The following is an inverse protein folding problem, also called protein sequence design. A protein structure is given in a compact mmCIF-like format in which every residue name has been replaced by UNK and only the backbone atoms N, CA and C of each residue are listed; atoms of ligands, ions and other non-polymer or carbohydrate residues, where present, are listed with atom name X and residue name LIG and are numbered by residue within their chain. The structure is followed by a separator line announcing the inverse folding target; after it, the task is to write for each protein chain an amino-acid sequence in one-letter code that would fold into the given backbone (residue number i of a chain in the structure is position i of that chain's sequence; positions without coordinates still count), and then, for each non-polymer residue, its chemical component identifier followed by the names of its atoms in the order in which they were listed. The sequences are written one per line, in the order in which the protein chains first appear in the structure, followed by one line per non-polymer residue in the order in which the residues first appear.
data_IF_534556700135
#
_entry.id   IF_534556700135
#
_cell.length_a   1.000
_cell.length_b   1.000
_cell.length_c   1.000
_cell.angle_alpha   90.00
_cell.angle_beta   90.00
_cell.angle_gamma   90.00
#
_symmetry.space_group_name_H-M   'P 1'
#
loop_
_entity.id
_entity.type
_entity.pdbx_description
1 polymer ?
#
# COMPACT_ATOMS: atom_id res chain seq x y z
N UNK A 1 101.13 -19.65 4.78
CA UNK A 1 100.90 -19.15 3.17
C UNK A 1 99.59 -18.98 2.62
N UNK A 2 98.87 -18.76 1.74
CA UNK A 2 97.83 -19.18 0.69
C UNK A 2 96.69 -18.94 0.94
N UNK A 3 96.41 -17.48 0.57
CA UNK A 3 94.86 -16.86 0.00
C UNK A 3 94.34 -17.86 -0.62
N UNK A 4 92.99 -18.19 -0.20
CA UNK A 4 92.20 -19.41 -1.30
C UNK A 4 91.11 -18.31 -2.29
N UNK A 5 91.62 -18.77 -3.71
CA UNK A 5 90.55 -18.72 -4.38
C UNK A 5 89.42 -19.32 -5.02
N UNK A 6 88.35 -18.43 -4.88
CA UNK A 6 86.90 -18.58 -5.01
C UNK A 6 86.64 -19.25 -6.35
N UNK A 7 86.28 -20.29 -6.19
CA UNK A 7 85.63 -20.68 -7.36
C UNK A 7 83.78 -20.70 -7.61
N UNK A 8 83.46 -20.05 -7.98
CA UNK A 8 82.01 -19.23 -8.03
C UNK A 8 81.06 -20.81 -8.85
N UNK A 9 80.26 -21.48 -8.27
CA UNK A 9 79.21 -22.21 -8.98
C UNK A 9 78.10 -21.70 -8.81
N UNK A 10 77.54 -21.00 -10.09
CA UNK A 10 76.14 -20.72 -10.39
C UNK A 10 75.45 -22.13 -10.44
N UNK A 11 74.52 -22.00 -9.96
CA UNK A 11 73.57 -22.79 -10.09
C UNK A 11 72.45 -22.22 -10.55
N UNK A 12 71.99 -22.87 -11.73
CA UNK A 12 70.29 -22.37 -12.06
C UNK A 12 69.32 -22.94 -11.52
N UNK A 13 68.83 -21.86 -11.05
CA UNK A 13 67.07 -22.11 -10.36
C UNK A 13 66.08 -22.06 -11.53
N UNK A 14 65.32 -23.09 -11.18
CA UNK A 14 64.45 -23.42 -12.72
C UNK A 14 62.87 -22.73 -11.73
N UNK A 15 62.26 -21.61 -11.71
CA UNK A 15 61.22 -21.41 -11.70
C UNK A 15 60.07 -22.39 -12.43
N UNK A 16 59.80 -22.95 -11.41
CA UNK A 16 58.42 -23.76 -11.68
C UNK A 16 56.90 -22.89 -11.03
N UNK A 17 56.27 -22.06 -12.07
CA UNK A 17 55.19 -21.74 -12.33
C UNK A 17 54.24 -22.95 -12.17
N UNK A 18 53.55 -22.86 -11.04
CA UNK A 18 52.19 -23.90 -11.09
C UNK A 18 51.28 -22.93 -11.83
N UNK A 19 50.36 -23.39 -12.99
CA UNK A 19 48.85 -23.39 -13.52
C UNK A 19 48.01 -23.97 -12.72
N UNK A 20 47.68 -23.21 -12.07
CA UNK A 20 46.30 -23.61 -11.57
C UNK A 20 45.15 -23.23 -12.49
N UNK A 21 44.72 -24.55 -12.49
CA UNK A 21 43.13 -24.20 -13.72
C UNK A 21 42.06 -24.52 -12.62
N UNK A 22 41.13 -23.33 -12.72
CA UNK A 22 40.02 -23.17 -11.89
C UNK A 22 39.15 -24.53 -12.24
N UNK A 23 38.73 -25.26 -11.54
CA UNK A 23 38.01 -26.37 -11.78
C UNK A 23 36.76 -25.64 -11.61
N UNK A 24 35.73 -25.75 -13.30
CA UNK A 24 34.32 -25.24 -13.01
C UNK A 24 33.63 -26.00 -12.09
N UNK A 25 32.93 -25.79 -11.27
CA UNK A 25 32.18 -25.56 -10.80
C UNK A 25 30.94 -26.35 -11.44
N UNK A 26 30.19 -27.55 -11.73
CA UNK A 26 28.69 -27.49 -12.00
C UNK A 26 27.49 -26.71 -11.14
N UNK A 27 26.91 -25.30 -10.63
CA UNK A 27 25.95 -25.32 -10.22
C UNK A 27 24.71 -26.05 -10.51
N UNK A 28 24.04 -26.74 -10.14
CA UNK A 28 22.75 -27.92 -10.56
C UNK A 28 22.16 -26.67 -10.53
N UNK A 29 20.54 -27.24 -11.10
CA UNK A 29 19.28 -26.49 -11.54
C UNK A 29 18.62 -26.28 -9.94
N UNK A 30 18.24 -25.49 -9.56
CA UNK A 30 17.40 -25.32 -8.26
C UNK A 30 16.58 -26.77 -7.54
N UNK A 31 17.31 -26.81 -6.30
CA UNK A 31 16.89 -28.48 -5.35
C UNK A 31 17.40 -29.79 -5.99
N UNK A 32 18.58 -30.03 -6.44
CA UNK A 32 19.45 -30.92 -6.35
C UNK A 32 20.21 -30.85 -5.72
N UNK A 33 20.24 -32.27 -4.55
CA UNK A 33 21.56 -32.49 -3.66
C UNK A 33 23.19 -33.18 -5.03
N UNK A 34 24.27 -32.46 -4.60
CA UNK A 34 24.78 -32.77 -5.00
C UNK A 34 25.83 -33.33 -4.04
N UNK A 35 26.24 -34.87 -3.93
CA UNK A 35 27.19 -34.99 -3.12
C UNK A 35 28.40 -35.68 -3.43
N UNK A 36 29.38 -35.68 -2.61
CA UNK A 36 30.83 -36.76 -3.53
C UNK A 36 31.46 -37.32 -1.97
N UNK A 37 32.35 -38.23 -2.15
CA UNK A 37 32.72 -39.31 -1.41
C UNK A 37 33.40 -37.99 -0.04
N UNK A 38 33.47 -36.85 -0.27
CA UNK A 38 34.07 -36.15 1.20
C UNK A 38 32.92 -34.98 1.86
N UNK A 39 31.83 -34.83 0.47
CA UNK A 39 31.31 -33.47 1.22
C UNK A 39 29.68 -33.82 0.55
N UNK A 40 28.73 -33.30 1.67
CA UNK A 40 27.49 -33.19 1.18
C UNK A 40 26.89 -31.80 1.63
N UNK A 41 26.20 -31.37 0.45
CA UNK A 41 25.84 -29.58 0.49
C UNK A 41 24.42 -29.91 0.37
N UNK A 42 23.53 -29.26 1.34
CA UNK A 42 21.89 -29.11 1.15
C UNK A 42 22.24 -27.25 1.25
N UNK A 43 21.31 -26.90 0.04
CA UNK A 43 21.21 -25.87 -0.44
C UNK A 43 19.66 -25.23 0.29
N UNK A 44 19.23 -24.38 1.21
CA UNK A 44 17.61 -24.08 1.20
C UNK A 44 17.62 -23.40 0.28
N UNK A 45 16.54 -23.57 -0.33
CA UNK A 45 15.35 -23.11 -1.14
C UNK A 45 15.75 -21.79 -2.21
N UNK A 46 15.20 -21.73 -3.32
CA UNK A 46 15.49 -20.79 -4.78
C UNK A 46 14.84 -19.63 -3.84
N UNK A 47 15.85 -18.52 -4.44
CA UNK A 47 15.92 -17.48 -4.71
C UNK A 47 15.98 -16.63 -6.03
N UNK A 48 15.11 -16.07 -6.71
CA UNK A 48 15.46 -15.64 -8.27
C UNK A 48 16.88 -14.63 -8.18
N UNK A 49 17.44 -14.66 -8.53
CA UNK A 49 18.84 -13.16 -8.66
C UNK A 49 18.07 -11.97 -9.55
N UNK A 50 17.67 -10.80 -8.93
CA UNK A 50 17.46 -9.90 -9.31
C UNK A 50 18.74 -9.16 -9.66
N UNK A 51 19.63 -9.00 -10.74
CA UNK A 51 20.76 -8.39 -11.20
C UNK A 51 21.36 -9.30 -12.00
N UNK A 52 21.69 -9.10 -13.03
CA UNK A 52 22.70 -10.29 -14.34
C UNK A 52 23.76 -9.03 -14.31
N UNK A 53 25.01 -9.17 -13.82
CA UNK A 53 25.87 -8.61 -14.74
C UNK A 53 27.00 -9.87 -15.60
N UNK A 54 26.69 -9.41 -16.77
CA UNK A 54 27.01 -10.60 -17.56
C UNK A 54 28.36 -9.93 -18.93
N UNK A 55 29.52 -10.77 -19.33
CA UNK A 55 30.51 -10.80 -19.94
C UNK A 55 30.16 -12.52 -20.75
N UNK A 56 30.77 -12.20 -22.18
CA UNK A 56 30.93 -13.19 -22.85
C UNK A 56 30.95 -14.59 -22.05
N UNK A 57 31.76 -14.66 -21.43
CA UNK A 57 32.67 -15.83 -20.65
C UNK A 57 31.62 -16.08 -19.41
N UNK A 58 31.43 -15.55 -18.54
CA UNK A 58 30.58 -15.19 -17.36
C UNK A 58 29.16 -14.22 -17.23
N UNK A 59 28.30 -15.33 -16.05
CA UNK A 59 27.30 -14.59 -15.97
C UNK A 59 27.31 -14.47 -13.96
N UNK A 60 27.00 -13.41 -13.25
CA UNK A 60 27.20 -13.10 -11.93
C UNK A 60 25.68 -12.42 -11.57
N UNK A 61 24.90 -13.34 -10.67
CA UNK A 61 23.52 -13.15 -10.45
C UNK A 61 24.05 -12.86 -8.71
N UNK A 62 23.41 -11.17 -8.27
CA UNK A 62 23.70 -10.73 -6.81
C UNK A 62 21.86 -10.45 -6.24
N UNK A 63 21.50 -10.74 -5.22
CA UNK A 63 20.34 -9.96 -4.65
C UNK A 63 20.05 -10.97 -3.64
N UNK A 64 19.74 -9.72 -2.39
CA UNK A 64 18.90 -10.30 -1.14
C UNK A 64 17.64 -9.77 -1.21
N UNK A 65 16.68 -10.79 -1.36
CA UNK A 65 15.30 -10.21 -0.90
C UNK A 65 15.17 -9.65 0.16
N UNK A 66 14.73 -8.18 -0.84
CA UNK A 66 14.07 -7.04 0.87
C UNK A 66 12.64 -7.20 -0.58
N UNK A 67 11.33 -7.20 0.79
CA UNK A 67 10.22 -6.72 -0.45
C UNK A 67 10.75 -5.25 -0.42
N UNK A 68 10.80 -4.97 -1.56
CA UNK A 68 10.93 -3.56 -2.29
C UNK A 68 8.63 -3.80 -2.05
N UNK A 69 8.28 -3.45 -0.78
CA UNK A 69 6.65 -2.72 -0.55
C UNK A 69 6.45 -1.90 -2.15
N UNK A 70 5.17 -2.94 -2.24
CA UNK A 70 4.56 -2.24 -3.46
C UNK A 70 4.27 -1.21 -3.53
N UNK A 71 5.56 -0.17 -4.74
CA UNK A 71 6.14 0.94 -4.23
C UNK A 71 4.79 1.76 -4.88
N UNK A 72 4.01 2.60 -3.72
CA UNK A 72 2.53 3.49 -3.48
C UNK A 72 3.02 4.26 -4.66
N UNK A 73 1.95 3.74 -5.77
CA UNK A 73 1.76 4.60 -6.83
C UNK A 73 0.73 5.54 -6.59
N UNK A 74 0.41 5.91 -5.28
CA UNK A 74 -0.72 6.46 -5.06
C UNK A 74 -0.27 7.29 -3.64
N UNK A 75 -0.70 8.43 -3.55
CA UNK A 75 -0.58 9.75 -2.21
C UNK A 75 -1.84 10.04 -2.41
N UNK A 76 -2.46 9.64 -1.26
CA UNK A 76 -3.45 11.53 -0.75
C UNK A 76 -3.59 11.82 0.07
N UNK A 77 -3.96 13.37 -0.42
CA UNK A 77 -3.57 14.38 1.03
C UNK A 77 -5.08 14.63 1.52
N UNK A 78 -5.57 14.40 2.41
CA UNK A 78 -7.18 15.17 2.65
C UNK A 78 -7.18 16.36 3.80
N UNK A 79 -7.57 17.41 3.40
CA UNK A 79 -7.35 18.40 4.18
C UNK A 79 -8.69 18.77 5.60
N UNK A 80 -8.08 18.74 6.35
CA UNK A 80 -9.09 18.40 7.77
C UNK A 80 -9.31 19.55 8.48
N UNK A 81 -10.28 20.45 8.57
CA UNK A 81 -10.78 21.59 9.56
C UNK A 81 -11.29 21.56 10.29
N UNK A 82 -10.90 22.24 11.33
CA UNK A 82 -11.04 22.23 13.13
C UNK A 82 -12.81 21.84 13.03
N UNK A 83 -12.99 20.90 13.95
CA UNK A 83 -14.23 20.37 14.29
C UNK A 83 -14.51 18.90 13.50
N UNK A 84 -15.92 18.87 13.24
CA UNK A 84 -15.98 17.28 12.69
C UNK A 84 -15.87 17.87 10.96
N UNK A 85 -15.28 16.71 10.73
CA UNK A 85 -15.31 16.09 9.40
C UNK A 85 -15.37 14.76 8.64
N UNK A 86 -16.37 14.51 8.00
CA UNK A 86 -16.70 13.26 6.61
C UNK A 86 -15.58 12.78 6.03
N UNK A 87 -14.44 11.84 6.28
CA UNK A 87 -13.66 11.23 5.80
C UNK A 87 -13.91 10.23 5.01
N UNK A 88 -12.93 10.15 3.13
CA UNK A 88 -12.96 8.94 2.59
C UNK A 88 -11.83 8.91 1.76
N UNK A 89 -11.04 7.98 1.76
CA UNK A 89 -9.94 8.05 0.88
C UNK A 89 -10.18 6.94 -0.20
N UNK A 90 -9.56 7.44 -2.20
CA UNK A 90 -9.64 6.50 -2.77
C UNK A 90 -8.20 5.72 -2.78
N UNK A 91 -7.53 5.75 -1.92
CA UNK A 91 -6.17 5.04 -1.78
C UNK A 91 -6.43 3.86 -0.95
N UNK A 92 -6.03 2.59 -1.40
CA UNK A 92 -5.87 1.30 -0.21
C UNK A 92 -4.52 1.93 0.62
N UNK A 93 -4.56 2.20 1.79
CA UNK A 93 -3.45 2.36 2.55
C UNK A 93 -2.06 0.96 2.48
N UNK A 94 -0.97 1.53 2.55
CA UNK A 94 -0.06 0.30 2.55
C UNK A 94 -0.23 -0.58 3.71
N UNK A 95 -0.34 0.60 4.66
CA UNK A 95 -0.20 0.13 6.59
C UNK A 95 -2.05 0.47 6.51
N UNK A 96 -2.83 -0.27 7.04
CA UNK A 96 -4.16 0.17 7.32
C UNK A 96 -4.39 0.82 8.62
N UNK A 97 -3.75 0.00 9.51
CA UNK A 97 -4.04 0.85 10.98
C UNK A 97 -4.20 1.92 11.59
N UNK A 98 -5.10 2.16 12.29
CA UNK A 98 -5.80 3.43 11.98
C UNK A 98 -4.63 4.68 13.05
N UNK A 99 -3.94 3.64 13.86
CA UNK A 99 -2.60 4.14 14.90
C UNK A 99 -1.78 4.65 13.60
N UNK A 100 -1.27 3.87 12.40
CA UNK A 100 -0.32 4.43 11.51
C UNK A 100 -0.84 5.55 10.52
N UNK A 101 -2.45 5.74 9.81
CA UNK A 101 -2.78 6.48 9.22
C UNK A 101 -2.63 8.05 10.03
N UNK A 102 -3.35 7.88 11.30
CA UNK A 102 -3.31 8.94 12.03
C UNK A 102 -2.22 9.60 12.66
N UNK A 103 -1.09 8.97 12.69
CA UNK A 103 0.06 8.77 13.33
C UNK A 103 0.92 10.72 13.47
N UNK A 104 0.56 10.88 12.26
CA UNK A 104 1.30 12.64 11.90
C UNK A 104 0.45 13.33 12.60
N UNK A 105 -0.58 13.03 12.88
CA UNK A 105 -1.71 13.80 12.92
C UNK A 105 -1.94 13.95 14.54
N UNK A 106 -2.23 12.90 14.94
CA UNK A 106 -1.90 12.36 16.45
C UNK A 106 -2.65 13.54 17.48
N UNK A 107 -1.67 14.42 17.48
CA UNK A 107 -2.08 15.23 18.81
C UNK A 107 -2.89 16.71 18.48
N UNK A 108 -3.74 16.37 17.06
CA UNK A 108 -4.91 17.12 16.59
C UNK A 108 -6.17 16.17 16.42
N UNK A 109 -6.10 15.14 16.61
CA UNK A 109 -6.86 13.82 16.24
C UNK A 109 -7.73 13.84 17.94
N UNK A 110 -8.39 14.13 17.81
CA UNK A 110 -9.62 13.96 19.18
C UNK A 110 -10.48 12.44 19.19
N UNK A 111 -11.28 12.70 18.18
CA UNK A 111 -11.70 11.02 18.13
C UNK A 111 -12.67 10.64 16.30
N UNK A 112 -11.74 9.64 15.91
CA UNK A 112 -12.28 9.14 14.68
C UNK A 112 -13.63 7.97 14.89
N UNK A 113 -14.67 8.17 14.38
CA UNK A 113 -16.28 7.18 14.60
C UNK A 113 -16.09 6.34 12.48
N UNK A 114 -15.96 5.10 12.58
CA UNK A 114 -16.93 4.18 11.42
C UNK A 114 -18.59 4.68 11.56
N UNK A 115 -19.08 3.77 10.20
CA UNK A 115 -20.43 3.54 10.72
C UNK A 115 -20.99 2.66 11.38
N UNK A 116 -20.24 1.74 11.90
CA UNK A 116 -20.34 1.16 12.85
C UNK A 116 -20.88 1.47 14.33
N UNK A 117 -20.41 2.54 14.28
CA UNK A 117 -20.11 3.52 15.87
C UNK A 117 -18.90 3.26 16.55
N UNK A 118 -18.12 2.17 16.51
CA UNK A 118 -16.59 1.85 16.57
C UNK A 118 -15.71 3.54 16.55
N UNK A 119 -15.11 3.56 17.93
CA UNK A 119 -14.01 4.58 17.62
C UNK A 119 -12.71 4.40 17.98
N UNK A 120 -11.97 5.97 17.48
CA UNK A 120 -10.64 5.41 17.67
C UNK A 120 -10.66 6.83 18.55
N UNK A 121 -9.35 6.57 19.79
CA UNK A 121 -9.54 7.62 20.45
C UNK A 121 -8.25 8.06 21.26
N UNK A 122 -7.33 8.07 20.44
CA UNK A 122 -5.80 8.48 20.29
C UNK A 122 -5.51 8.66 22.27
N UNK A 123 -5.83 9.83 22.44
CA UNK A 123 -5.22 10.03 24.20
C UNK A 123 -5.75 9.27 24.68
N UNK A 124 -6.42 8.07 24.72
CA UNK A 124 -6.87 6.89 25.43
C UNK A 124 -6.57 5.77 25.33
N UNK A 125 -5.76 5.85 24.20
CA UNK A 125 -5.06 4.45 23.99
C UNK A 125 -6.14 3.33 23.39
N UNK A 126 -7.76 4.46 22.76
CA UNK A 126 -8.26 3.32 22.21
C UNK A 126 -8.96 3.16 21.07
N UNK A 127 -8.34 1.85 20.34
CA UNK A 127 -9.13 1.77 18.72
C UNK A 127 -9.96 0.22 18.81
N UNK A 128 -11.42 0.66 18.83
CA UNK A 128 -12.17 -0.04 18.65
C UNK A 128 -12.44 -0.40 16.50
N UNK A 129 -11.89 0.33 15.86
CA UNK A 129 -12.11 -0.12 14.51
C UNK A 129 -11.31 -0.46 14.24
N UNK A 130 -10.15 -0.64 14.89
CA UNK A 130 -8.91 -1.39 14.40
C UNK A 130 -8.01 -0.93 13.01
N UNK A 131 -8.45 -1.76 11.73
CA UNK A 131 -7.88 -1.26 10.24
C UNK A 131 -8.95 -0.47 9.59
N UNK A 132 -8.18 0.81 8.66
CA UNK A 132 -9.05 1.15 7.91
C UNK A 132 -9.36 0.73 6.55
N UNK A 133 -10.66 0.80 6.44
CA UNK A 133 -11.69 -0.10 5.36
C UNK A 133 -11.87 0.94 4.05
N UNK A 134 -11.25 1.58 2.77
CA UNK A 134 -11.23 1.89 1.88
C UNK A 134 -12.83 2.24 1.73
N UNK A 135 -13.94 1.47 1.94
CA UNK A 135 -15.00 0.95 1.31
C UNK A 135 -16.12 1.83 1.97
N UNK A 136 -15.56 2.11 3.47
CA UNK A 136 -16.47 3.12 4.34
C UNK A 136 -15.69 4.63 4.34
N UNK A 137 -16.90 5.35 4.88
CA UNK A 137 -16.41 6.33 5.56
C UNK A 137 -15.82 6.87 7.25
N UNK A 138 -15.36 7.87 7.64
CA UNK A 138 -15.13 8.15 8.71
C UNK A 138 -15.32 9.52 9.32
N UNK A 139 -16.18 9.39 10.12
CA UNK A 139 -16.23 10.95 11.08
C UNK A 139 -15.13 11.10 11.77
N UNK A 140 -14.01 12.15 11.34
CA UNK A 140 -12.77 12.33 12.35
C UNK A 140 -13.48 13.68 13.23
N UNK A 141 -13.02 13.76 14.03
CA UNK A 141 -13.23 15.43 15.37
C UNK A 141 -11.81 15.46 15.34
N UNK A 142 -11.16 16.80 14.97
CA UNK A 142 -10.45 17.87 15.18
C UNK A 142 -10.10 18.89 15.82
N UNK A 143 -9.24 19.11 16.83
CA UNK A 143 -8.72 19.96 17.78
C UNK A 143 -7.80 20.78 17.21
N UNK A 144 -7.32 20.58 16.10
CA UNK A 144 -6.79 21.74 14.93
C UNK A 144 -6.88 21.11 13.48
N UNK A 145 -7.15 22.24 12.58
CA UNK A 145 -6.99 22.13 11.16
C UNK A 145 -5.85 21.45 10.91
N UNK A 146 -5.35 20.47 10.32
CA UNK A 146 -4.47 19.41 9.66
C UNK A 146 -4.54 18.73 8.39
N UNK A 147 -3.52 18.61 7.85
CA UNK A 147 -3.24 17.28 6.65
C UNK A 147 -2.91 16.39 6.88
N UNK A 148 -3.96 14.69 6.74
CA UNK A 148 -3.84 13.66 6.81
C UNK A 148 -3.28 13.08 5.34
N UNK A 149 -2.57 12.56 5.64
CA UNK A 149 -1.66 12.05 4.01
C UNK A 149 -1.15 10.49 3.98
N UNK A 150 -2.05 9.47 3.35
CA UNK A 150 -2.47 8.60 3.21
C UNK A 150 -1.58 7.86 1.87
N UNK A 151 -0.47 7.49 2.22
CA UNK A 151 0.49 6.41 0.88
C UNK A 151 -0.89 5.40 0.86
N UNK A 152 -0.32 4.76 -0.13
CA UNK A 152 -1.28 3.33 -0.82
C UNK A 152 -1.06 3.20 -2.64
N UNK A 153 -2.89 2.62 -2.77
CA UNK A 153 -2.89 2.55 -3.72
C UNK A 153 -3.77 2.81 -4.25
N UNK A 154 -4.50 3.52 -5.70
CA UNK A 154 -5.62 3.90 -6.12
C UNK A 154 -6.30 2.39 -6.16
N UNK A 155 -7.94 3.11 -5.66
CA UNK A 155 -8.70 1.57 -5.90
C UNK A 155 -9.21 1.91 -7.20
N UNK A 156 -9.62 0.71 -8.25
CA UNK A 156 -10.60 1.23 -9.18
C UNK A 156 -12.22 0.82 -8.69
N UNK A 157 -12.75 2.04 -9.30
CA UNK A 157 -13.81 2.44 -8.69
C UNK A 157 -14.77 1.44 -9.33
N UNK A 158 -14.94 1.77 -10.33
CA UNK A 158 -15.81 0.67 -11.35
C UNK A 158 -15.44 -1.06 -10.97
N UNK A 159 -14.43 -1.88 -10.29
CA UNK A 159 -14.40 -2.89 -9.89
C UNK A 159 -14.77 -2.68 -8.45
N UNK A 160 -15.00 -1.92 -7.79
CA UNK A 160 -14.88 -1.78 -5.87
C UNK A 160 -16.25 -1.74 -5.31
N UNK A 161 -16.52 -2.63 -5.29
CA UNK A 161 -18.14 -2.90 -4.70
C UNK A 161 -18.41 -2.20 -3.37
N UNK A 162 -19.22 -1.31 -2.94
CA UNK A 162 -19.76 -0.72 -1.53
C UNK A 162 -21.05 -1.73 -1.05
N UNK A 163 -20.62 -2.14 -0.36
CA UNK A 163 -22.34 -2.72 0.49
C UNK A 163 -22.80 -1.72 1.01
N UNK A 164 -24.23 -1.60 1.23
CA UNK A 164 -24.42 -0.63 2.11
C UNK A 164 -25.80 -1.39 2.71
N UNK A 165 -26.33 -1.08 3.71
CA UNK A 165 -27.31 -1.63 4.48
C UNK A 165 -28.41 -0.39 4.77
N UNK A 166 -29.89 -1.24 5.09
CA UNK A 166 -30.79 -0.20 5.44
C UNK A 166 -30.61 0.90 6.00
N UNK A 167 -30.85 2.19 6.30
CA UNK A 167 -31.04 2.95 7.23
C UNK A 167 -29.79 3.72 6.86
N UNK A 168 -28.95 4.93 7.77
CA UNK A 168 -28.50 5.41 7.24
C UNK A 168 -26.50 4.82 7.65
N UNK A 169 -25.92 5.07 6.46
CA UNK A 169 -24.87 4.74 6.49
C UNK A 169 -23.94 6.14 5.70
N UNK A 170 -22.33 5.95 6.28
CA UNK A 170 -21.38 6.56 5.88
C UNK A 170 -20.56 5.91 4.49
N UNK A 171 -20.73 6.53 3.51
CA UNK A 171 -20.60 6.17 2.03
C UNK A 171 -19.22 6.69 2.09
N UNK A 172 -17.93 6.36 1.50
CA UNK A 172 -17.13 6.30 0.55
C UNK A 172 -17.11 7.12 -0.27
N UNK A 173 -16.21 8.29 -1.39
CA UNK A 173 -16.13 8.02 -2.51
C UNK A 173 -15.00 7.84 -3.00
N UNK A 174 -14.95 7.14 -3.43
CA UNK A 174 -13.52 6.25 -4.06
C UNK A 174 -12.99 6.34 -5.82
N UNK A 175 -13.24 7.99 -6.45
CA UNK A 175 -12.83 8.29 -7.52
C UNK A 175 -11.96 9.36 -7.02
N UNK A 176 -10.80 9.41 -7.79
CA UNK A 176 -9.76 10.68 -8.05
C UNK A 176 -9.95 12.02 -8.22
N UNK A 177 -11.03 12.28 -8.92
CA UNK A 177 -11.66 13.05 -9.49
C UNK A 177 -13.22 13.62 -9.35
N UNK A 178 -14.10 15.10 -8.94
CA UNK A 178 -15.26 14.86 -8.27
C UNK A 178 -15.84 14.53 -9.89
N UNK A 179 -17.39 14.07 -9.31
CA UNK A 179 -18.08 13.50 -9.98
C UNK A 179 -19.34 14.13 -9.16
N UNK A 180 -20.52 14.45 -10.76
CA UNK A 180 -22.14 14.63 -10.30
C UNK A 180 -22.52 13.48 -9.31
N UNK A 181 -22.89 14.14 -7.80
CA UNK A 181 -23.81 13.43 -7.38
C UNK A 181 -25.11 12.35 -7.98
N UNK A 182 -25.79 13.30 -8.93
CA UNK A 182 -27.06 12.26 -9.61
C UNK A 182 -26.07 11.20 -10.66
N UNK A 183 -24.81 11.42 -10.86
CA UNK A 183 -24.30 10.66 -11.88
C UNK A 183 -23.86 9.12 -11.01
N UNK A 184 -22.75 9.86 -9.83
CA UNK A 184 -22.24 8.69 -8.67
C UNK A 184 -23.35 8.24 -8.21
N UNK A 185 -24.36 8.17 -7.82
CA UNK A 185 -25.70 7.60 -7.33
C UNK A 185 -26.25 7.00 -8.30
N UNK A 186 -26.00 7.45 -8.99
CA UNK A 186 -27.30 6.75 -10.28
C UNK A 186 -28.19 5.22 -10.32
N UNK A 187 -27.08 4.26 -10.12
CA UNK A 187 -27.64 2.51 -9.53
C UNK A 187 -28.66 2.98 -8.53
N UNK A 188 -28.16 3.57 -7.23
CA UNK A 188 -29.18 3.80 -6.15
C UNK A 188 -30.35 4.70 -6.35
N UNK A 189 -30.71 5.27 -7.37
CA UNK A 189 -31.73 6.41 -7.53
C UNK A 189 -32.94 5.96 -8.67
N UNK A 190 -31.71 5.03 -9.54
CA UNK A 190 -32.79 4.28 -10.44
C UNK A 190 -33.43 2.86 -9.86
N UNK A 191 -33.06 2.39 -8.96
CA UNK A 191 -34.00 1.76 -7.91
C UNK A 191 -34.71 2.07 -7.09
N UNK A 192 -34.94 3.40 -7.06
CA UNK A 192 -35.66 4.01 -5.60
C UNK A 192 -35.26 3.72 -4.37
N UNK A 193 -33.81 3.47 -4.27
CA UNK A 193 -33.22 2.92 -2.76
C UNK A 193 -32.89 3.90 -1.94
N UNK A 194 -32.63 5.02 -2.85
CA UNK A 194 -31.84 6.32 -2.22
C UNK A 194 -32.90 7.42 -1.43
N UNK A 195 -33.54 7.77 -0.33
CA UNK A 195 -34.02 8.66 0.06
C UNK A 195 -33.00 10.02 0.19
N UNK A 196 -32.08 10.30 1.04
CA UNK A 196 -31.08 11.59 1.15
C UNK A 196 -29.85 10.86 0.91
N UNK A 197 -28.96 12.09 1.01
CA UNK A 197 -27.83 12.20 0.56
C UNK A 197 -27.30 13.28 1.14
N UNK A 198 -25.80 13.49 2.30
CA UNK A 198 -25.39 14.64 2.93
C UNK A 198 -23.99 14.53 3.08
N UNK A 199 -23.68 16.03 2.67
CA UNK A 199 -22.20 16.00 2.91
C UNK A 199 -21.65 17.00 3.81
N UNK A 200 -20.32 17.35 4.05
CA UNK A 200 -20.46 17.51 5.01
C UNK A 200 -20.17 19.54 5.71
N UNK A 201 -20.91 20.06 5.05
CA UNK A 201 -21.49 21.59 5.01
C UNK A 201 -22.84 21.72 5.51
N UNK A 202 -23.13 20.08 5.48
CA UNK A 202 -24.57 20.03 5.65
C UNK A 202 -25.91 20.10 4.18
N UNK A 203 -24.64 20.41 2.91
CA UNK A 203 -25.66 20.50 1.92
C UNK A 203 -26.53 19.09 1.53
N UNK A 204 -27.81 18.83 0.58
CA UNK A 204 -28.86 17.79 0.55
C UNK A 204 -28.72 17.22 -0.55
N UNK A 205 -28.94 16.04 -1.06
CA UNK A 205 -29.30 15.70 -2.14
C UNK A 205 -30.50 14.48 -1.85
N UNK A 206 -31.72 15.03 -2.38
CA UNK A 206 -32.47 14.35 -2.23
C UNK A 206 -33.71 14.28 -3.41
N UNK A 207 -33.59 13.07 -4.00
CA UNK A 207 -34.11 12.61 -5.27
C UNK A 207 -35.45 12.88 -5.78
N UNK A 208 -36.27 12.16 -4.74
CA UNK A 208 -38.11 12.57 -4.76
C UNK A 208 -38.69 14.09 -4.79
N UNK A 209 -37.45 15.25 -4.36
CA UNK A 209 -37.95 16.74 -4.48
C UNK A 209 -37.48 17.86 -5.27
N UNK A 210 -36.36 16.49 -6.52
CA UNK A 210 -35.44 17.43 -7.15
C UNK A 210 -34.59 17.84 -6.35
N UNK A 211 -34.15 18.16 -5.66
CA UNK A 211 -33.00 18.86 -4.50
C UNK A 211 -31.71 17.99 -4.95
N UNK A 212 -30.78 18.55 -5.71
CA UNK A 212 -29.47 18.84 -5.17
C UNK A 212 -28.37 20.34 -5.26
N UNK A 213 -28.66 20.41 -3.70
CA UNK A 213 -27.29 20.95 -3.08
C UNK A 213 -26.45 20.60 -3.23
N UNK A 214 -25.61 19.60 -3.32
CA UNK A 214 -24.50 19.45 -3.13
C UNK A 214 -23.49 19.08 -4.51
N UNK A 215 -24.20 19.19 -5.52
CA UNK A 215 -23.42 19.15 -6.91
C UNK A 215 -22.39 18.07 -7.33
N UNK A 216 -21.33 18.22 -6.94
CA UNK A 216 -20.41 17.03 -6.61
C UNK A 216 -19.85 16.74 -5.74
N UNK A 217 -20.16 14.90 -6.21
CA UNK A 217 -19.02 14.34 -4.42
C UNK A 217 -17.66 14.69 -5.04
N UNK A 218 -16.92 15.06 -3.94
CA UNK A 218 -15.30 15.25 -4.26
C UNK A 218 -14.70 14.37 -3.38
N UNK A 219 -13.30 14.57 -4.11
CA UNK A 219 -12.58 13.39 -3.46
C UNK A 219 -11.72 13.90 -2.02
N UNK A 220 -11.59 12.95 -0.93
CA UNK A 220 -11.17 13.48 0.55
C UNK A 220 -12.46 13.15 1.27
N UNK A 221 -13.66 13.36 1.23
CA UNK A 221 -15.04 13.70 1.11
C UNK A 221 -15.65 12.39 1.42
N UNK A 222 -16.53 12.53 2.61
CA UNK A 222 -17.40 11.21 3.05
C UNK A 222 -18.99 11.67 2.64
N UNK A 223 -19.64 11.07 2.40
CA UNK A 223 -20.89 11.21 2.62
C UNK A 223 -22.52 10.41 3.33
N UNK A 224 -22.97 11.21 4.05
CA UNK A 224 -23.91 9.86 5.00
C UNK A 224 -25.40 10.06 4.23
N UNK A 225 -25.58 9.02 3.91
CA UNK A 225 -27.35 8.19 2.99
C UNK A 225 -27.97 7.77 3.61
N UNK A 226 -29.14 7.74 3.28
CA UNK A 226 -29.93 7.08 3.88
C UNK A 226 -30.66 6.08 2.55
N UNK A 227 -30.78 4.84 2.85
CA UNK A 227 -31.86 4.03 2.00
C UNK A 227 -32.79 3.73 2.72
N UNK A 228 -33.66 3.09 1.77
CA UNK A 228 -35.19 2.43 2.17
C UNK A 228 -34.75 0.90 2.24
N UNK A 229 -33.73 0.38 1.81
CA UNK A 229 -33.58 -1.22 1.35
C UNK A 229 -32.41 -1.14 0.95
N UNK A 230 -31.19 -2.65 1.54
CA UNK A 230 -30.10 -2.68 1.03
C UNK A 230 -29.29 -2.48 -0.01
N UNK A 231 -28.11 -2.12 -0.50
CA UNK A 231 -27.68 -2.07 -1.94
C UNK A 231 -26.46 -2.02 -1.81
N UNK A 232 -25.64 -2.40 -3.40
CA UNK A 232 -24.60 -2.76 -3.58
C UNK A 232 -24.48 -1.52 -4.63
N UNK A 233 -23.10 -0.33 -4.57
CA UNK A 233 -23.06 0.46 -5.19
C UNK A 233 -21.50 0.63 -5.58
N UNK A 234 -21.31 0.89 -6.87
CA UNK A 234 -20.08 1.05 -7.72
C UNK A 234 -19.82 2.15 -8.63
N UNK A 235 -18.86 2.60 -8.60
CA UNK A 235 -18.38 3.93 -9.02
C UNK A 235 -18.36 4.02 -10.52
N UNK A 236 -18.84 5.03 -11.49
CA UNK A 236 -17.69 4.58 -12.75
C UNK A 236 -17.00 5.04 -12.64
N UNK A 237 -15.87 4.49 -14.18
CA UNK A 237 -14.36 4.61 -14.01
C UNK A 237 -13.71 6.03 -13.44
N UNK A 238 -12.60 6.45 -13.42
CA UNK A 238 -11.79 7.62 -12.87
C UNK A 238 -11.64 8.58 -14.65
#
# INVERSE_FOLDING_TARGET
MKIIFIVLLMSVISLHSQTYKIKNYVMGSSAATVSNDDFNFRNTLGQPAIGKIQNVDNIIGSGFWYTIGKTADGMHIIYLNLGWNLISTYVEPEIAALENIFSEIEGSTVIVKNNSGQIYYPEFDINDIGNWDVKQAYQVYMSKAEMLTIPGEKVVPETTEITLSTGWNMLAYLRDNALDIEIALASLVADDKLVIAKDNMGNVFYPAFDINMIGNMLPGQGYQIYLISGATLTYPEN
#
